data_IF_494940652843
#
_entry.id   IF_494940652843
#
_cell.length_a   1.000
_cell.length_b   1.000
_cell.length_c   1.000
_cell.angle_alpha   90.00
_cell.angle_beta   90.00
_cell.angle_gamma   90.00
#
_symmetry.space_group_name_H-M   'P 1'
#
loop_
_entity.id
_entity.type
_entity.pdbx_description
1 polymer ?
#
# COMPACT_ATOMS: atom_id res chain seq x y z
N UNK A 1 9.74 8.02 -5.94
CA UNK A 1 9.40 6.64 -6.28
C UNK A 1 9.04 5.56 -5.03
N UNK A 2 8.37 5.49 -3.93
CA UNK A 2 8.80 4.06 -3.16
C UNK A 2 7.78 2.60 -3.48
N UNK A 3 8.35 1.47 -3.15
CA UNK A 3 7.61 0.40 -3.38
C UNK A 3 7.24 0.08 -2.44
N UNK A 4 5.73 0.02 -1.55
CA UNK A 4 5.31 -0.61 -1.34
C UNK A 4 4.20 -1.99 -1.86
N UNK A 5 4.29 -3.01 -0.57
CA UNK A 5 3.58 -4.12 -1.05
C UNK A 5 2.43 -4.53 0.01
N UNK A 6 1.23 -5.06 -0.73
CA UNK A 6 -0.19 -5.03 0.20
C UNK A 6 0.29 -6.60 0.80
N UNK A 7 0.65 -6.29 2.08
CA UNK A 7 0.80 -7.27 2.94
C UNK A 7 -0.53 -8.20 3.42
N UNK A 8 -1.89 -7.21 3.72
CA UNK A 8 -2.97 -8.35 4.02
C UNK A 8 -3.93 -6.81 3.70
N UNK A 9 -5.53 -7.02 4.08
CA UNK A 9 -5.99 -6.04 4.33
C UNK A 9 -7.53 -5.75 5.03
N UNK A 10 -7.58 -5.26 5.97
CA UNK A 10 -8.04 -4.99 7.42
C UNK A 10 -9.38 -3.86 7.12
N UNK A 11 -10.03 -4.08 7.32
CA UNK A 11 -11.35 -3.62 6.98
C UNK A 11 -11.49 -2.79 5.31
N UNK A 12 -11.12 -1.47 5.83
CA UNK A 12 -11.53 -0.53 4.67
C UNK A 12 -10.32 -0.32 4.24
N UNK A 13 -8.69 -1.00 5.12
CA UNK A 13 -7.80 -0.32 4.95
C UNK A 13 -6.87 -1.60 4.37
N UNK A 14 -5.79 -1.46 3.36
CA UNK A 14 -4.64 -2.30 3.08
C UNK A 14 -3.38 -2.02 3.68
N UNK A 15 -2.79 -2.76 4.14
CA UNK A 15 -1.85 -2.60 4.92
C UNK A 15 -0.96 -3.21 4.16
N UNK A 16 -0.31 -2.13 3.66
CA UNK A 16 1.52 -2.24 2.85
C UNK A 16 2.74 -2.07 3.73
N UNK A 17 3.65 -2.71 3.54
CA UNK A 17 4.65 -2.56 3.38
C UNK A 17 6.14 -2.02 2.44
N UNK A 18 6.78 -1.53 3.25
CA UNK A 18 7.65 -1.43 2.38
C UNK A 18 9.16 -2.05 2.41
N UNK A 19 10.14 -2.17 1.73
CA UNK A 19 11.69 -3.07 1.94
C UNK A 19 12.29 -2.58 3.44
N UNK A 20 12.07 -1.57 4.27
CA UNK A 20 12.21 -1.18 5.48
C UNK A 20 11.49 -1.96 6.60
N UNK A 21 10.92 -2.96 6.48
CA UNK A 21 9.57 -3.42 6.90
C UNK A 21 8.78 -2.54 7.95
N UNK A 22 8.46 -1.11 7.42
CA UNK A 22 7.31 -0.18 7.88
C UNK A 22 6.13 -0.54 6.78
N UNK A 23 5.12 -0.25 8.36
CA UNK A 23 3.54 -0.82 7.72
C UNK A 23 3.22 0.46 7.47
N UNK A 24 2.32 0.64 6.63
CA UNK A 24 1.19 1.60 6.16
C UNK A 24 0.21 0.98 5.82
N UNK A 25 -1.17 1.28 6.56
CA UNK A 25 -2.53 1.69 6.43
C UNK A 25 -3.00 2.72 5.66
N UNK A 26 -3.56 2.04 4.52
CA UNK A 26 -3.68 3.19 3.37
C UNK A 26 -5.71 2.96 2.68
N UNK A 27 -6.35 3.52 2.71
CA UNK A 27 -7.64 3.38 2.60
C UNK A 27 -7.97 2.71 1.62
N UNK A 28 -8.43 1.63 1.24
CA UNK A 28 -8.72 1.04 -0.17
C UNK A 28 -9.63 1.94 -0.93
N UNK A 29 -10.40 3.06 -0.82
CA UNK A 29 -10.70 4.20 -1.67
C UNK A 29 -9.28 4.82 -2.47
N UNK A 30 -8.40 5.32 -1.79
CA UNK A 30 -7.10 5.83 -2.02
C UNK A 30 -6.46 5.13 -2.83
N UNK A 31 -6.82 3.52 -2.93
CA UNK A 31 -5.83 2.83 -3.50
C UNK A 31 -6.42 2.59 -5.20
N UNK A 32 -5.89 2.09 -5.94
CA UNK A 32 -6.21 1.55 -7.36
C UNK A 32 -6.97 0.05 -7.46
N UNK A 33 -7.92 0.43 -8.33
CA UNK A 33 -8.91 -0.63 -8.24
C UNK A 33 -8.21 -2.15 -8.65
N UNK A 34 -8.69 -3.20 -8.08
CA UNK A 34 -8.03 -4.58 -8.64
C UNK A 34 -6.79 -4.87 -7.78
N UNK A 35 -6.47 -4.51 -6.41
CA UNK A 35 -5.38 -4.78 -5.96
C UNK A 35 -5.87 -6.09 -5.19
N UNK A 36 -4.34 -6.67 -5.00
CA UNK A 36 -4.67 -7.91 -4.30
C UNK A 36 -3.67 -8.24 -3.51
N UNK A 37 -3.54 -9.07 -2.33
CA UNK A 37 -2.53 -9.22 -1.39
C UNK A 37 -1.35 -9.78 -2.07
N UNK A 38 0.15 -9.31 -1.90
CA UNK A 38 1.22 -9.19 -3.02
C UNK A 38 1.38 -8.33 -4.05
N UNK A 39 0.20 -7.63 -3.83
CA UNK A 39 0.41 -6.79 -5.02
C UNK A 39 1.48 -5.26 -4.90
N UNK A 40 2.30 -4.92 -5.79
CA UNK A 40 3.50 -3.93 -5.82
C UNK A 40 2.79 -2.41 -5.86
N UNK A 41 2.61 -1.43 -5.08
CA UNK A 41 2.15 -0.53 -4.95
C UNK A 41 3.41 0.77 -5.20
N UNK A 42 3.13 1.36 -6.73
CA UNK A 42 4.23 2.45 -6.71
C UNK A 42 4.19 3.53 -6.32
N UNK A 43 4.21 4.30 -4.79
CA UNK A 43 3.95 5.68 -4.43
C UNK A 43 4.73 6.50 -4.89
N UNK A 44 4.65 7.70 -5.20
CA UNK A 44 5.09 8.84 -5.64
C UNK A 44 5.65 9.34 -4.30
N UNK A 45 6.65 9.74 -3.79
CA UNK A 45 7.19 10.57 -2.63
C UNK A 45 6.94 11.92 -2.51
N UNK A 46 6.65 12.79 -4.00
CA UNK A 46 6.62 14.08 -4.07
C UNK A 46 5.42 14.89 -3.51
N UNK A 47 4.61 13.83 -2.65
CA UNK A 47 3.21 14.42 -2.39
C UNK A 47 3.37 14.68 -0.57
N UNK A 48 4.30 16.02 -0.39
CA UNK A 48 4.36 16.15 1.78
C UNK A 48 3.22 17.47 1.32
#
# INVERSE_FOLDING_TARGET
>A
MKKLIVDRFDGIYAICRDNDKRYYAIEMSELPAGLSVGSVLEVDDEAG
#
